data_IF_683995719324
#
_entry.id   IF_683995719324
#
_cell.length_a   1.000
_cell.length_b   1.000
_cell.length_c   1.000
_cell.angle_alpha   90.00
_cell.angle_beta   90.00
_cell.angle_gamma   90.00
#
_symmetry.space_group_name_H-M   'P 1'
#
loop_
_entity.id
_entity.type
_entity.pdbx_description
1 polymer ?
#
# COMPACT_ATOMS: atom_id res chain seq x y z
N UNK A 1 -4.52 -19.59 2.91
CA UNK A 1 -5.22 -18.40 1.89
C UNK A 1 -4.36 -19.02 0.93
N UNK A 2 -4.88 -19.68 -0.20
CA UNK A 2 -3.98 -19.58 -1.59
C UNK A 2 -3.99 -18.15 -1.92
N UNK A 3 -2.97 -17.31 -1.83
CA UNK A 3 -2.51 -16.30 -2.69
C UNK A 3 -1.82 -16.61 -3.68
N UNK A 4 -1.85 -15.34 -4.16
CA UNK A 4 -1.14 -15.36 -5.86
C UNK A 4 0.57 -15.64 -5.58
N UNK A 5 0.97 -16.67 -6.52
CA UNK A 5 1.96 -17.59 -6.16
C UNK A 5 3.09 -16.92 -6.92
N UNK A 6 4.43 -16.94 -5.90
CA UNK A 6 5.39 -15.94 -5.66
C UNK A 6 5.21 -13.83 -5.17
N UNK A 7 3.88 -14.05 -4.81
CA UNK A 7 3.34 -12.58 -4.06
C UNK A 7 3.21 -12.52 -2.75
N UNK A 8 4.09 -11.60 -2.16
CA UNK A 8 3.69 -11.34 -0.43
C UNK A 8 2.96 -10.30 -0.39
N UNK A 9 2.25 -10.26 0.59
CA UNK A 9 1.52 -9.26 1.47
C UNK A 9 1.80 -8.51 2.62
N UNK A 10 1.64 -7.52 2.61
CA UNK A 10 1.84 -6.61 3.81
C UNK A 10 1.08 -5.39 4.05
N UNK A 11 0.19 -5.01 5.15
CA UNK A 11 -0.63 -3.93 5.48
C UNK A 11 0.16 -2.87 6.03
N UNK A 12 1.10 -2.19 5.08
CA UNK A 12 1.71 -1.03 5.50
C UNK A 12 0.80 0.05 5.45
N UNK A 13 0.60 0.87 6.88
CA UNK A 13 -0.16 1.69 7.62
C UNK A 13 0.79 2.44 8.32
N UNK A 14 -0.14 4.01 8.46
CA UNK A 14 0.52 4.92 9.48
C UNK A 14 -0.68 5.08 10.67
N UNK A 15 0.32 5.23 11.36
CA UNK A 15 -0.66 5.50 12.86
C UNK A 15 -1.07 7.12 13.06
N UNK A 16 -2.22 7.71 13.51
CA UNK A 16 -2.19 8.55 13.76
C UNK A 16 -1.52 9.48 15.18
N UNK A 17 -1.04 10.19 14.94
CA UNK A 17 -0.27 10.86 16.41
C UNK A 17 -0.95 11.46 17.65
N UNK A 18 -1.94 11.99 17.06
CA UNK A 18 -2.44 12.94 17.91
C UNK A 18 -3.59 11.52 18.91
N UNK A 19 -3.91 10.16 18.27
CA UNK A 19 -4.85 9.30 18.26
C UNK A 19 -3.74 8.23 19.55
N UNK A 20 -3.68 8.19 20.76
CA UNK A 20 -3.22 7.14 21.26
C UNK A 20 -3.77 5.71 21.13
N UNK A 21 -4.87 5.57 20.57
CA UNK A 21 -5.65 4.32 20.22
C UNK A 21 -5.14 3.68 19.07
N UNK A 22 -4.65 4.89 17.95
CA UNK A 22 -4.80 4.48 16.63
C UNK A 22 -4.33 2.97 16.10
N UNK A 23 -2.89 2.67 17.28
CA UNK A 23 -2.10 1.81 16.61
C UNK A 23 -3.35 0.39 16.76
N UNK A 24 -3.87 0.06 17.98
CA UNK A 24 -4.30 -0.80 18.78
C UNK A 24 -5.53 -1.04 18.56
N UNK A 25 -6.37 -0.18 17.76
CA UNK A 25 -7.62 -0.14 16.95
C UNK A 25 -7.38 -0.62 15.68
N UNK A 26 -5.88 -0.64 15.13
CA UNK A 26 -6.02 -1.08 13.52
C UNK A 26 -5.29 -2.30 13.87
N UNK A 27 -5.12 -3.03 14.24
CA UNK A 27 -4.46 -4.01 15.01
C UNK A 27 -6.03 -4.78 15.24
N UNK A 28 -6.65 -4.23 16.05
CA UNK A 28 -8.08 -5.32 16.41
C UNK A 28 -9.04 -5.35 15.01
N UNK A 29 -8.95 -4.41 14.32
CA UNK A 29 -9.76 -4.12 13.14
C UNK A 29 -9.17 -4.88 11.87
N UNK A 30 -8.43 -5.33 12.06
CA UNK A 30 -7.36 -6.26 11.21
C UNK A 30 -7.92 -7.57 11.38
N UNK A 31 -7.35 -7.95 12.56
CA UNK A 31 -7.76 -9.12 13.62
C UNK A 31 -9.30 -9.65 12.96
N UNK A 32 -10.19 -8.53 13.67
CA UNK A 32 -11.58 -9.00 13.06
C UNK A 32 -12.20 -9.50 11.48
N UNK A 33 -11.50 -8.40 10.44
CA UNK A 33 -11.81 -8.17 9.26
C UNK A 33 -10.72 -9.71 8.69
N UNK A 34 -9.83 -9.55 8.99
CA UNK A 34 -9.28 -10.86 7.89
C UNK A 34 -8.52 -11.83 9.33
N UNK A 35 -8.19 -12.11 10.56
CA UNK A 35 -7.81 -13.12 11.15
C UNK A 35 -6.11 -12.49 11.85
N UNK A 36 -6.21 -13.44 12.71
CA UNK A 36 -4.62 -12.86 12.97
C UNK A 36 -3.43 -13.36 12.65
N UNK A 37 -3.60 -14.37 11.71
CA UNK A 37 -2.36 -14.52 10.22
C UNK A 37 -2.32 -12.88 9.99
N UNK A 38 -3.17 -12.21 9.26
CA UNK A 38 -3.17 -10.81 8.53
C UNK A 38 -2.36 -9.74 9.72
N UNK A 39 -2.44 -10.05 11.28
CA UNK A 39 -1.61 -8.92 11.98
C UNK A 39 0.11 -9.18 12.19
N UNK A 40 0.05 -10.32 11.70
CA UNK A 40 1.31 -10.90 11.64
C UNK A 40 2.16 -9.94 10.41
N UNK A 41 1.33 -9.40 9.17
CA UNK A 41 1.42 -8.49 8.37
C UNK A 41 1.45 -7.33 7.67
N UNK A 42 1.52 -6.81 9.16
CA UNK A 42 1.31 -5.30 9.27
C UNK A 42 2.25 -4.56 9.62
N UNK A 43 2.65 -3.69 8.83
CA UNK A 43 3.70 -2.51 9.30
C UNK A 43 2.79 -1.30 9.82
N UNK A 44 3.42 -0.94 10.84
CA UNK A 44 2.82 0.43 11.31
C UNK A 44 3.83 1.33 11.45
N UNK A 45 3.83 2.61 10.73
CA UNK A 45 4.75 3.34 10.61
C UNK A 45 4.63 4.56 9.66
N UNK A 46 5.33 5.59 10.40
CA UNK A 46 4.76 7.11 10.15
C UNK A 46 5.53 7.76 8.57
N UNK A 47 6.39 6.44 8.72
CA UNK A 47 7.35 6.65 7.53
C UNK A 47 7.46 5.29 6.82
N UNK A 48 6.66 5.09 5.65
CA UNK A 48 6.77 4.17 4.79
C UNK A 48 8.23 4.03 3.57
N UNK A 49 8.76 5.39 3.62
CA UNK A 49 10.01 4.94 2.87
C UNK A 49 10.98 4.15 3.09
N UNK A 50 10.90 3.94 4.29
CA UNK A 50 11.77 3.04 5.32
C UNK A 50 10.98 1.53 4.97
N UNK A 51 9.92 1.34 4.38
CA UNK A 51 9.04 -0.41 4.31
C UNK A 51 10.08 -0.67 2.89
N UNK A 52 10.39 -1.72 3.09
CA UNK A 52 11.08 -2.83 1.40
C UNK A 52 9.52 -3.28 0.68
N UNK A 53 9.58 -3.24 -0.39
CA UNK A 53 8.94 -4.11 -1.30
C UNK A 53 8.69 -3.59 -3.05
N UNK A 54 8.06 -4.59 -3.46
CA UNK A 54 7.82 -3.67 -5.27
C UNK A 54 7.01 -2.46 -5.75
N UNK A 55 6.22 -2.58 -4.50
CA UNK A 55 5.36 -1.67 -5.15
C UNK A 55 4.70 -1.11 -3.58
N UNK A 56 4.06 0.20 -3.71
CA UNK A 56 3.37 0.26 -2.42
C UNK A 56 1.97 0.85 -3.22
N UNK A 57 0.51 0.21 -2.84
CA UNK A 57 -0.57 0.68 -3.58
C UNK A 57 -1.24 1.71 -2.26
N UNK A 58 -1.40 3.39 -2.10
CA UNK A 58 -1.68 3.99 -1.28
C UNK A 58 -2.41 4.94 -2.07
N UNK A 59 -3.55 5.83 -1.43
CA UNK A 59 -4.53 6.62 -1.76
C UNK A 59 -3.69 8.28 -1.47
N UNK A 60 -2.70 8.57 -0.72
CA UNK A 60 -1.80 9.21 -0.25
C UNK A 60 -1.22 9.82 -1.35
N UNK A 61 -1.35 10.90 -2.14
CA UNK A 61 -0.44 11.73 -3.46
C UNK A 61 1.30 11.85 -3.65
N UNK A 62 1.57 11.70 -2.08
CA UNK A 62 2.83 12.58 -1.98
C UNK A 62 3.08 11.67 -0.34
N UNK A 63 3.96 10.82 -0.99
CA UNK A 63 4.30 9.86 0.38
C UNK A 63 5.85 10.38 0.11
N UNK A 64 6.32 11.06 1.38
CA UNK A 64 7.31 11.34 1.86
C UNK A 64 8.33 10.75 3.35
N UNK A 65 9.79 10.70 3.27
CA UNK A 65 10.11 10.30 4.67
C UNK A 65 11.89 10.41 4.53
N UNK A 66 12.08 9.49 4.94
CA UNK A 66 14.00 9.84 5.28
C UNK A 66 14.47 9.40 4.08
N UNK A 67 13.99 8.13 3.82
CA UNK A 67 14.62 7.29 2.42
C UNK A 67 14.10 8.18 0.83
N UNK A 68 15.39 8.79 0.27
CA UNK A 68 14.79 9.64 -0.88
C UNK A 68 14.59 8.72 -2.44
N UNK A 69 15.02 7.58 -2.08
CA UNK A 69 14.27 6.69 -3.20
C UNK A 69 14.07 5.03 -2.38
N UNK A 70 12.56 5.15 -1.99
CA UNK A 70 12.33 3.96 -1.48
C UNK A 70 12.34 2.88 -2.36
N UNK A 71 12.28 1.39 -2.34
CA UNK A 71 12.41 0.78 -3.24
C UNK A 71 11.14 -0.20 -3.60
N UNK A 72 10.29 0.60 -3.45
CA UNK A 72 8.77 0.50 -4.09
C UNK A 72 8.75 1.34 -4.99
N UNK A 73 7.59 1.10 -5.94
CA UNK A 73 6.69 2.11 -7.44
C UNK A 73 5.50 2.55 -6.89
N UNK A 74 5.39 3.56 -6.61
CA UNK A 74 4.00 3.70 -5.93
C UNK A 74 3.03 3.87 -6.54
N UNK A 75 1.83 2.93 -6.59
CA UNK A 75 0.65 3.03 -7.52
C UNK A 75 -0.30 3.61 -6.38
N UNK A 76 -0.93 4.78 -7.03
CA UNK A 76 -1.67 5.51 -6.41
C UNK A 76 -3.14 4.96 -6.17
N UNK A 77 -3.95 4.80 -5.25
CA UNK A 77 -5.27 3.96 -5.49
C UNK A 77 -6.12 5.37 -5.28
N UNK A 78 -7.56 5.16 -6.09
CA UNK A 78 -8.20 5.99 -5.95
C UNK A 78 -9.03 6.77 -4.75
N UNK A 79 -9.07 7.40 -4.78
CA UNK A 79 -9.99 7.58 -3.26
C UNK A 79 -10.59 9.43 -3.96
N UNK A 80 -11.66 10.22 -3.05
CA UNK A 80 -12.07 11.08 -3.02
C UNK A 80 -11.75 12.22 -3.68
N UNK A 81 -10.51 12.33 -2.57
CA UNK A 81 -9.60 13.24 -2.77
C UNK A 81 -8.79 13.68 -3.37
N UNK A 82 -8.17 12.19 -4.48
CA UNK A 82 -7.24 12.20 -5.14
C UNK A 82 -7.60 12.18 -6.56
N UNK A 83 -8.85 11.51 -6.78
CA UNK A 83 -9.34 11.65 -8.14
C UNK A 83 -9.37 12.47 -9.47
N UNK A 84 -8.82 13.56 -9.17
CA UNK A 84 -8.57 14.84 -9.97
C UNK A 84 -7.30 14.99 -10.10
N UNK A 85 -6.45 14.55 -9.39
CA UNK A 85 -4.80 14.81 -9.81
C UNK A 85 -4.95 13.23 -10.81
N UNK A 86 -4.03 14.19 -11.99
CA UNK A 86 -3.49 12.90 -12.93
C UNK A 86 -2.05 12.43 -12.92
N UNK A 87 -1.94 11.15 -12.49
CA UNK A 87 -0.90 10.09 -11.85
C UNK A 87 0.68 11.04 -12.61
N UNK A 88 0.78 11.23 -14.16
CA UNK A 88 1.58 11.82 -14.67
C UNK A 88 2.23 12.97 -14.33
N UNK A 89 1.52 13.78 -13.66
CA UNK A 89 2.21 14.92 -12.88
C UNK A 89 2.52 14.73 -11.66
N UNK A 90 2.51 13.72 -10.70
CA UNK A 90 2.52 13.36 -9.26
C UNK A 90 4.02 12.68 -9.43
N UNK A 91 5.02 12.83 -8.13
CA UNK A 91 6.38 12.75 -8.47
C UNK A 91 5.81 10.99 -8.19
N UNK A 92 6.86 9.89 -8.29
CA UNK A 92 7.03 8.96 -8.09
C UNK A 92 6.03 7.87 -8.32
N UNK A 93 4.56 8.36 -8.60
CA UNK A 93 3.50 7.64 -9.26
C UNK A 93 3.98 7.16 -10.33
N UNK A 94 3.60 6.00 -10.24
CA UNK A 94 3.86 4.86 -11.77
C UNK A 94 2.83 4.68 -12.10
N UNK A 95 1.48 3.86 -11.27
CA UNK A 95 0.37 4.01 -12.33
C UNK A 95 -0.49 4.19 -11.14
N UNK A 96 -1.97 3.74 -11.78
CA UNK A 96 -3.25 4.34 -10.80
C UNK A 96 -4.24 2.92 -10.83
N UNK A 97 -4.68 2.58 -9.44
CA UNK A 97 -5.74 1.27 -9.52
C UNK A 97 -6.98 2.12 -9.08
N UNK A 98 -8.19 2.07 -9.51
CA UNK A 98 -9.19 2.68 -9.66
C UNK A 98 -9.80 1.94 -8.74
N UNK A 99 -10.15 1.05 -8.20
CA UNK A 99 -11.02 0.05 -7.56
C UNK A 99 -10.51 -1.49 -7.72
N UNK A 100 -11.16 -2.24 -6.41
CA UNK A 100 -10.92 -3.80 -6.13
C UNK A 100 -11.58 -4.63 -7.36
N UNK A 101 -12.73 -4.26 -7.51
CA UNK A 101 -13.89 -5.21 -7.83
C UNK A 101 -14.02 -5.30 -9.54
N UNK A 102 -12.96 -5.22 -9.97
CA UNK A 102 -12.74 -5.30 -11.34
C UNK A 102 -11.19 -6.27 -11.94
N UNK A 103 -10.95 -6.88 -10.97
CA UNK A 103 -9.63 -7.54 -11.42
C UNK A 103 -8.39 -6.66 -11.95
N UNK A 104 -8.53 -5.62 -11.98
CA UNK A 104 -7.19 -4.28 -12.32
C UNK A 104 -6.33 -4.56 -11.41
N UNK A 105 -6.45 -5.49 -10.39
CA UNK A 105 -4.52 -5.44 -9.74
C UNK A 105 -4.52 -6.52 -9.65
N UNK A 106 -4.88 -7.37 -10.07
CA UNK A 106 -4.47 -8.95 -10.61
C UNK A 106 -3.31 -8.42 -11.75
N UNK A 107 -3.89 -8.03 -12.95
CA UNK A 107 -3.01 -7.17 -13.98
C UNK A 107 -1.49 -6.27 -13.73
N UNK A 108 -2.04 -5.81 -12.87
CA UNK A 108 -0.94 -4.70 -11.87
C UNK A 108 -0.18 -5.69 -11.63
N UNK A 109 -0.54 -6.64 -10.25
CA UNK A 109 0.49 -7.51 -9.58
C UNK A 109 1.44 -8.51 -11.11
N UNK A 110 0.77 -8.83 -11.82
CA UNK A 110 1.51 -9.56 -13.06
C UNK A 110 2.69 -9.08 -13.83
N UNK A 111 2.13 -7.52 -14.25
CA UNK A 111 2.63 -6.12 -14.88
C UNK A 111 4.31 -6.16 -13.60
N UNK A 112 4.39 -6.45 -12.98
CA UNK A 112 5.37 -5.88 -11.58
C UNK A 112 6.19 -7.54 -11.60
N UNK A 113 5.46 -8.63 -11.53
CA UNK A 113 6.00 -9.51 -11.46
C UNK A 113 6.98 -10.11 -12.34
N UNK A 114 6.34 -9.87 -13.73
CA UNK A 114 7.31 -9.62 -14.83
C UNK A 114 8.62 -8.77 -15.11
N UNK A 115 8.81 -7.43 -13.91
CA UNK A 115 9.93 -6.91 -14.13
C UNK A 115 10.97 -7.57 -12.91
N UNK A 116 10.62 -8.13 -12.58
CA UNK A 116 11.95 -8.79 -11.66
C UNK A 116 12.53 -10.13 -11.81
N UNK A 117 11.70 -10.51 -13.30
CA UNK A 117 12.33 -11.55 -13.90
C UNK A 117 13.68 -11.25 -14.64
#
# INVERSE_FOLDING_TARGET
MSGMKGVEVFICTSPLASQPHSVKEKFEWVHEHMGADWTRRMIVTRDKTMAYGDILIDDRPYIRGVVKRPSWDHVIFTSCHNKHLQPEKLPRVTDRLDNWTNDAWVQLIEKYMKKVT
#
